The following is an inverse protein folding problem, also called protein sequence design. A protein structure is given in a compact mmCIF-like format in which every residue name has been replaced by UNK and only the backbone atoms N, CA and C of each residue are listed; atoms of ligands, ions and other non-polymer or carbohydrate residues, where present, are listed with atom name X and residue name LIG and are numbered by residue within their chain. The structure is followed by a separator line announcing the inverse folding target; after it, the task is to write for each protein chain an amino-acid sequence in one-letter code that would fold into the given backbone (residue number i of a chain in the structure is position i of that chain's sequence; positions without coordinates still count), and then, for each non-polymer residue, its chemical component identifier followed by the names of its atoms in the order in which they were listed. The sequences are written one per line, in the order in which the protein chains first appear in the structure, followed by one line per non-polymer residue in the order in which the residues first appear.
data_IF_230228561255
#
_entry.id   IF_230228561255
#
_cell.length_a   1.000
_cell.length_b   1.000
_cell.length_c   1.000
_cell.angle_alpha   90.00
_cell.angle_beta   90.00
_cell.angle_gamma   90.00
#
_symmetry.space_group_name_H-M   'P 1'
#
loop_
_entity.id
_entity.type
_entity.pdbx_description
1 polymer ?
#
# COMPACT_ATOMS: atom_id res chain seq x y z
N UNK A 1 19.42 -26.47 -1.29
CA UNK A 1 18.28 -26.56 -1.73
C UNK A 1 17.81 -25.27 -0.71
N UNK A 2 17.72 -24.18 -1.16
CA UNK A 2 17.56 -22.92 -0.46
C UNK A 2 16.09 -23.18 -0.01
N UNK A 3 15.23 -22.68 0.32
CA UNK A 3 13.83 -22.76 0.88
C UNK A 3 13.30 -21.46 0.37
N UNK A 4 12.69 -21.69 -0.88
CA UNK A 4 11.55 -20.68 -1.17
C UNK A 4 11.28 -19.76 -0.27
N UNK A 5 11.23 -18.67 0.10
CA UNK A 5 10.81 -17.59 1.22
C UNK A 5 9.53 -17.07 0.58
N UNK A 6 8.65 -17.86 0.55
CA UNK A 6 7.79 -16.90 0.14
C UNK A 6 7.74 -15.80 -0.74
N UNK A 7 7.53 -15.86 -2.25
CA UNK A 7 6.78 -15.32 -2.90
C UNK A 7 5.50 -14.40 -2.67
N UNK A 8 4.94 -15.64 -2.11
CA UNK A 8 3.56 -15.52 -1.94
C UNK A 8 2.61 -14.20 -0.73
N UNK A 9 4.17 -13.25 -0.22
CA UNK A 9 3.82 -12.90 0.56
C UNK A 9 4.65 -11.48 0.47
N UNK A 10 4.69 -11.00 -0.54
CA UNK A 10 5.00 -9.28 -0.92
C UNK A 10 4.26 -8.82 -1.39
N UNK A 11 4.39 -6.99 -0.44
CA UNK A 11 3.71 -6.44 -0.87
C UNK A 11 3.89 -5.81 -2.52
N UNK A 12 2.77 -5.47 -3.02
CA UNK A 12 2.90 -4.91 -4.49
C UNK A 12 4.50 -3.82 -4.27
N UNK A 13 5.12 -3.41 -3.92
CA UNK A 13 6.31 -2.21 -3.91
C UNK A 13 7.50 -3.59 -4.47
N UNK A 14 7.61 -4.39 -3.41
CA UNK A 14 8.67 -5.42 -3.25
C UNK A 14 8.52 -6.38 -4.39
N UNK A 15 7.39 -6.59 -4.86
CA UNK A 15 7.08 -7.54 -6.25
C UNK A 15 7.55 -6.73 -7.23
N UNK A 16 7.44 -5.51 -7.22
CA UNK A 16 8.04 -4.82 -8.17
C UNK A 16 9.54 -4.71 -8.30
N UNK A 17 9.99 -4.64 -7.41
CA UNK A 17 11.70 -4.42 -7.42
C UNK A 17 11.97 -5.55 -7.03
N UNK A 18 11.58 -6.65 -7.06
CA UNK A 18 12.27 -8.12 -7.09
C UNK A 18 11.79 -8.43 -8.72
N UNK A 19 10.78 -8.14 -9.34
CA UNK A 19 10.78 -8.38 -10.62
C UNK A 19 11.37 -7.42 -12.19
N UNK A 20 12.13 -6.34 -11.29
CA UNK A 20 13.10 -5.17 -12.23
C UNK A 20 14.23 -6.51 -12.72
N UNK A 21 14.82 -7.12 -11.34
CA UNK A 21 15.77 -7.96 -11.41
C UNK A 21 15.76 -9.66 -12.12
N UNK A 22 14.55 -10.11 -12.37
CA UNK A 22 14.18 -11.52 -12.34
C UNK A 22 13.60 -11.75 -13.09
N UNK A 23 13.66 -12.76 -14.61
CA UNK A 23 12.57 -13.25 -15.64
C UNK A 23 11.57 -14.23 -14.92
N UNK A 24 10.34 -14.08 -15.42
CA UNK A 24 9.67 -15.09 -15.33
C UNK A 24 9.79 -16.62 -15.42
N UNK A 25 11.01 -16.71 -16.66
CA UNK A 25 11.27 -18.03 -17.54
C UNK A 25 12.37 -18.40 -16.13
N UNK A 26 12.79 -17.97 -15.17
CA UNK A 26 13.70 -18.41 -14.22
C UNK A 26 13.06 -19.34 -13.34
N UNK A 27 11.55 -19.08 -13.02
CA UNK A 27 10.65 -20.13 -12.06
C UNK A 27 10.07 -21.46 -12.92
N UNK A 28 10.28 -21.96 -12.63
CA UNK A 28 9.56 -23.66 -13.14
C UNK A 28 8.04 -23.28 -12.71
N UNK A 29 7.01 -23.62 -13.67
CA UNK A 29 5.54 -23.83 -12.94
C UNK A 29 4.66 -22.48 -12.89
N UNK A 30 5.47 -21.51 -13.16
CA UNK A 30 4.72 -20.07 -13.44
C UNK A 30 3.70 -20.51 -14.13
N UNK A 31 2.26 -19.94 -14.17
CA UNK A 31 1.08 -20.26 -14.91
C UNK A 31 0.56 -18.64 -15.36
N UNK A 32 0.47 -18.62 -16.32
CA UNK A 32 -0.55 -17.42 -16.74
C UNK A 32 -1.64 -17.31 -16.20
N UNK A 33 -1.80 -15.45 -15.34
CA UNK A 33 -2.97 -15.69 -14.61
C UNK A 33 -4.14 -15.14 -15.60
N UNK A 34 -5.27 -16.05 -16.08
CA UNK A 34 -6.24 -15.11 -16.38
C UNK A 34 -7.11 -14.80 -15.99
N UNK A 35 -7.88 -14.42 -15.08
CA UNK A 35 -8.67 -14.12 -14.23
C UNK A 35 -7.87 -13.63 -12.84
N UNK A 36 -8.03 -11.98 -13.18
CA UNK A 36 -7.75 -11.15 -11.89
C UNK A 36 -8.64 -10.56 -11.47
N UNK A 37 -8.95 -10.75 -10.05
CA UNK A 37 -10.05 -9.91 -9.30
C UNK A 37 -9.73 -8.70 -8.82
N UNK A 38 -9.48 -7.94 -9.14
CA UNK A 38 -9.09 -6.37 -8.11
C UNK A 38 -10.40 -6.20 -6.99
N UNK A 39 -10.31 -5.79 -5.70
CA UNK A 39 -11.12 -5.38 -5.00
C UNK A 39 -11.17 -4.26 -4.67
N UNK A 40 -11.32 -3.78 -6.07
CA UNK A 40 -11.57 -1.76 -5.98
C UNK A 40 -12.19 -1.26 -5.09
N UNK A 41 -11.74 -0.77 -3.76
CA UNK A 41 -12.85 0.27 -2.67
C UNK A 41 -12.72 1.50 -2.93
N UNK A 42 -13.89 2.04 -3.25
CA UNK A 42 -14.20 3.11 -3.63
C UNK A 42 -13.54 3.93 -2.73
N UNK A 43 -12.88 5.37 -2.95
CA UNK A 43 -12.52 6.21 -2.04
C UNK A 43 -13.20 6.63 -1.75
N UNK A 44 -13.45 7.29 -0.78
CA UNK A 44 -14.73 8.17 -0.16
C UNK A 44 -13.66 9.42 0.42
N UNK A 45 -14.13 10.34 -0.43
CA UNK A 45 -13.31 11.60 -0.21
C UNK A 45 -14.04 12.74 0.25
N UNK A 46 -13.67 13.22 1.48
CA UNK A 46 -13.99 13.85 2.49
C UNK A 46 -13.76 15.47 2.52
N UNK A 47 -14.89 16.29 2.31
CA UNK A 47 -14.16 17.75 2.22
C UNK A 47 -13.79 18.25 3.51
N UNK A 48 -12.31 18.61 3.61
CA UNK A 48 -12.03 18.81 4.67
C UNK A 48 -11.65 20.48 4.87
N UNK A 49 -11.91 21.47 5.69
CA UNK A 49 -11.54 23.00 5.79
C UNK A 49 -10.05 23.23 5.49
N UNK A 50 -10.42 24.17 4.91
CA UNK A 50 -8.55 24.39 4.50
C UNK A 50 -8.03 25.14 5.55
N UNK A 51 -8.11 25.29 6.36
CA UNK A 51 -7.26 26.06 7.86
C UNK A 51 -7.48 24.62 8.85
N UNK A 52 -7.73 23.61 8.67
CA UNK A 52 -7.98 22.38 9.44
C UNK A 52 -6.65 21.51 8.45
N UNK A 53 -6.92 21.72 7.58
CA UNK A 53 -5.80 20.96 6.33
C UNK A 53 -4.51 21.20 6.69
N UNK A 54 -4.49 23.01 6.95
CA UNK A 54 -3.05 23.08 7.20
C UNK A 54 -2.53 22.64 8.45
N UNK A 55 -3.41 22.99 9.80
CA UNK A 55 -2.91 22.02 10.73
C UNK A 55 -2.80 20.50 10.68
N UNK A 56 -3.06 19.53 9.63
CA UNK A 56 -3.24 18.55 9.58
C UNK A 56 -1.63 18.47 9.09
N UNK A 57 -1.51 18.55 7.95
CA UNK A 57 -0.46 18.84 7.29
C UNK A 57 1.05 19.29 8.00
N UNK A 58 1.04 20.65 8.92
CA UNK A 58 1.74 21.06 9.95
C UNK A 58 2.28 19.84 10.84
N UNK A 59 1.44 19.46 11.56
CA UNK A 59 1.46 17.49 11.95
C UNK A 59 1.79 16.86 11.05
N UNK A 60 1.56 15.81 10.57
CA UNK A 60 2.07 15.06 9.35
C UNK A 60 3.55 15.38 9.09
N UNK A 61 4.06 16.69 9.17
CA UNK A 61 5.77 17.06 8.64
C UNK A 61 6.46 16.54 10.17
N UNK A 62 5.65 17.51 11.28
CA UNK A 62 6.46 17.14 12.15
C UNK A 62 6.75 15.88 12.78
N UNK A 63 5.98 14.69 12.53
CA UNK A 63 5.52 13.54 12.50
C UNK A 63 6.68 12.35 11.63
N UNK A 64 6.93 13.12 10.90
CA UNK A 64 7.27 12.13 9.50
C UNK A 64 6.30 11.22 8.84
N UNK A 65 5.03 11.56 8.82
CA UNK A 65 4.30 10.78 7.89
C UNK A 65 3.30 11.74 7.30
N UNK A 66 2.53 10.82 5.89
CA UNK A 66 1.74 11.66 5.19
C UNK A 66 0.43 11.81 6.00
N UNK A 67 0.01 13.50 5.33
CA UNK A 67 -1.59 13.77 5.80
C UNK A 67 -2.23 12.46 5.52
N UNK A 68 -2.93 11.08 4.89
CA UNK A 68 -3.54 10.15 4.65
C UNK A 68 -3.16 9.36 5.94
N UNK A 69 -1.92 9.26 6.26
CA UNK A 69 -1.81 7.91 7.52
C UNK A 69 -2.15 8.45 9.03
N UNK A 70 -1.97 10.40 9.01
CA UNK A 70 -2.27 10.69 10.59
C UNK A 70 -3.69 11.17 10.62
N UNK A 71 -4.71 11.09 9.18
CA UNK A 71 -6.21 11.35 9.35
C UNK A 71 -6.53 10.03 9.68
N UNK A 72 -5.71 9.09 9.27
CA UNK A 72 -6.92 7.39 9.01
C UNK A 72 -5.97 7.05 10.70
N UNK A 73 -5.20 7.15 10.92
CA UNK A 73 -4.82 7.06 12.44
C UNK A 73 -5.53 7.68 13.39
N UNK A 74 -5.77 8.73 13.42
CA UNK A 74 -6.97 9.44 14.19
C UNK A 74 -8.68 8.81 13.92
N UNK A 75 -8.68 8.29 12.83
CA UNK A 75 -9.91 7.78 12.84
C UNK A 75 -10.71 6.74 13.32
N UNK A 76 -9.02 5.97 13.21
CA UNK A 76 -9.16 4.59 13.93
C UNK A 76 -9.17 4.65 15.70
N UNK A 77 -8.88 5.74 15.94
CA UNK A 77 -8.59 6.22 17.40
C UNK A 77 -10.61 6.50 17.91
N UNK A 78 -11.05 6.97 17.00
CA UNK A 78 -12.56 7.57 17.22
C UNK A 78 -13.63 6.79 16.75
N UNK A 79 -13.09 6.08 15.64
CA UNK A 79 -14.62 5.00 15.36
C UNK A 79 -14.34 3.25 16.11
N UNK A 80 -13.21 3.59 16.29
CA UNK A 80 -12.84 1.63 16.94
C UNK A 80 -13.61 1.57 17.76
#
# INVERSE_FOLDING_TARGET
MKKSKKISDMSIYEASDFWDEHDFTEFKGVEEVKEMRFALKKKKYIPVDIMLYKKIKQRAKQLHKTEDILINEWLRERVG
#
